data_IF_843301305339
#
_entry.id   IF_843301305339
#
_cell.length_a   1.000
_cell.length_b   1.000
_cell.length_c   1.000
_cell.angle_alpha   90.00
_cell.angle_beta   90.00
_cell.angle_gamma   90.00
#
_symmetry.space_group_name_H-M   'P 1'
#
loop_
_entity.id
_entity.type
_entity.pdbx_description
1 polymer ?
#
# COMPACT_ATOMS: atom_id res chain seq x y z
N UNK A 1 71.89 -20.56 36.86
CA UNK A 1 70.74 -19.16 36.43
C UNK A 1 69.96 -19.91 35.52
N UNK A 2 68.80 -19.92 35.74
CA UNK A 2 67.77 -20.47 35.05
C UNK A 2 66.86 -19.59 34.50
N UNK A 3 66.89 -18.44 33.81
CA UNK A 3 65.86 -17.39 33.61
C UNK A 3 64.71 -17.92 33.21
N UNK A 4 63.72 -17.95 33.87
CA UNK A 4 62.42 -18.56 33.47
C UNK A 4 61.50 -16.85 32.60
N UNK A 5 61.62 -17.55 31.63
CA UNK A 5 60.50 -16.87 30.83
C UNK A 5 58.76 -17.17 30.81
N UNK A 6 57.96 -15.98 31.08
CA UNK A 6 56.65 -16.26 31.67
C UNK A 6 55.93 -15.64 29.75
N UNK A 7 55.39 -16.53 29.54
CA UNK A 7 54.58 -16.31 28.07
C UNK A 7 52.96 -15.30 28.67
N UNK A 8 53.30 -13.78 27.86
CA UNK A 8 52.61 -12.73 28.43
C UNK A 8 51.25 -13.19 26.80
N UNK A 9 50.29 -14.18 27.21
CA UNK A 9 48.92 -14.44 26.40
C UNK A 9 48.20 -12.98 26.40
N UNK A 10 48.00 -12.09 25.10
CA UNK A 10 47.71 -11.30 24.63
C UNK A 10 46.18 -11.74 23.77
N UNK A 11 45.02 -11.85 25.00
CA UNK A 11 43.52 -11.66 24.41
C UNK A 11 43.39 -10.60 23.80
N UNK A 12 43.11 -11.20 22.28
CA UNK A 12 42.21 -10.43 21.66
C UNK A 12 40.43 -10.69 21.69
N UNK A 13 40.21 -9.29 22.09
CA UNK A 13 38.69 -9.36 22.38
C UNK A 13 37.99 -8.73 20.82
N UNK A 14 37.82 -9.95 20.05
CA UNK A 14 36.86 -9.58 19.19
C UNK A 14 35.38 -8.96 19.65
N UNK A 15 35.41 -7.82 19.35
CA UNK A 15 34.09 -6.84 19.33
C UNK A 15 33.38 -7.30 18.35
N UNK A 16 32.39 -8.26 18.47
CA UNK A 16 31.55 -8.55 17.09
C UNK A 16 30.48 -7.41 17.31
N UNK A 17 30.58 -6.46 16.32
CA UNK A 17 29.02 -5.57 16.12
C UNK A 17 27.91 -6.24 15.38
N UNK A 18 26.92 -5.97 16.02
CA UNK A 18 25.88 -6.59 15.18
C UNK A 18 25.61 -5.99 13.76
N UNK A 19 25.47 -6.90 13.10
CA UNK A 19 25.49 -6.49 11.66
C UNK A 19 24.01 -6.11 11.64
N UNK A 20 23.37 -4.97 11.70
CA UNK A 20 21.80 -5.02 11.27
C UNK A 20 21.45 -5.50 10.03
N UNK A 21 20.50 -6.49 9.89
CA UNK A 21 20.64 -6.54 8.65
C UNK A 21 20.03 -5.23 8.12
N UNK A 22 20.18 -4.45 7.04
CA UNK A 22 19.56 -3.84 6.34
C UNK A 22 18.46 -4.45 5.81
N UNK A 23 16.87 -3.64 6.13
CA UNK A 23 15.54 -4.01 5.66
C UNK A 23 15.66 -3.66 3.94
N UNK A 24 14.85 -4.78 3.60
CA UNK A 24 14.54 -4.72 2.27
C UNK A 24 14.55 -3.23 1.56
N UNK A 25 15.10 -2.68 0.73
CA UNK A 25 14.29 -1.44 0.56
C UNK A 25 13.23 -1.29 -0.47
N UNK A 26 11.94 -0.85 -0.05
CA UNK A 26 10.94 -1.10 -0.93
C UNK A 26 10.60 -0.37 -2.14
N UNK A 27 11.91 0.73 -2.09
CA UNK A 27 11.27 1.94 -3.02
C UNK A 27 10.67 2.14 -4.32
N UNK A 28 10.90 0.50 -4.98
CA UNK A 28 10.17 -0.10 -6.23
C UNK A 28 9.15 -1.22 -6.19
N UNK A 29 8.63 -1.65 -5.04
CA UNK A 29 7.06 -2.62 -4.98
C UNK A 29 6.17 -1.83 -5.23
N UNK A 30 6.13 -0.55 -6.39
CA UNK A 30 5.18 -0.10 -6.84
C UNK A 30 5.41 -0.18 -8.48
N UNK A 31 6.25 -0.33 -8.91
CA UNK A 31 7.18 -0.55 -9.98
C UNK A 31 5.97 -1.44 -11.77
N UNK A 32 5.20 -2.87 -10.53
CA UNK A 32 4.94 -3.45 -11.44
C UNK A 32 3.49 -2.91 -11.77
N UNK A 33 2.80 -1.63 -11.16
CA UNK A 33 1.78 -1.09 -11.61
C UNK A 33 1.82 0.18 -13.03
N UNK A 34 3.14 0.65 -12.94
CA UNK A 34 3.18 1.93 -13.70
C UNK A 34 3.12 1.62 -14.93
N UNK A 35 2.31 2.06 -15.73
CA UNK A 35 1.05 2.25 -17.30
C UNK A 35 0.09 2.38 -16.74
N UNK A 36 -0.67 1.58 -18.12
CA UNK A 36 -2.40 1.89 -18.33
C UNK A 36 -3.15 0.38 -17.53
N UNK A 37 -4.11 0.37 -17.63
CA UNK A 37 -5.13 -0.76 -17.14
C UNK A 37 -6.18 -0.88 -17.21
N UNK A 38 -6.69 -1.78 -17.70
CA UNK A 38 -8.48 -2.08 -17.57
C UNK A 38 -8.73 -2.14 -15.92
N UNK A 39 -9.85 -1.72 -15.60
CA UNK A 39 -10.60 -1.79 -14.20
C UNK A 39 -11.75 -2.05 -14.03
N UNK A 40 -12.12 -3.20 -13.36
CA UNK A 40 -13.06 -3.65 -12.98
C UNK A 40 -13.37 -4.07 -11.15
N UNK A 41 -14.13 -2.86 -11.36
CA UNK A 41 -14.31 -2.26 -9.97
C UNK A 41 -15.98 -2.41 -8.98
N UNK A 42 -15.80 -2.87 -7.76
CA UNK A 42 -16.56 -3.27 -7.15
C UNK A 42 -16.89 -2.40 -5.70
N UNK A 43 -17.76 -1.92 -5.34
CA UNK A 43 -18.09 -0.72 -3.97
C UNK A 43 -19.22 -1.15 -3.57
N UNK A 44 -19.25 -2.10 -2.19
CA UNK A 44 -20.31 -1.95 -1.16
C UNK A 44 -20.71 -0.87 -1.18
N UNK A 45 -22.50 -0.45 -1.21
CA UNK A 45 -22.89 0.18 -1.24
C UNK A 45 -23.36 0.93 0.37
N UNK A 46 -22.99 1.51 1.21
CA UNK A 46 -23.43 1.90 2.72
C UNK A 46 -22.58 0.81 2.92
N UNK A 47 -21.19 1.03 3.65
CA UNK A 47 -20.02 -0.05 4.60
C UNK A 47 -20.66 0.62 6.00
N UNK A 48 -20.23 -0.68 6.60
CA UNK A 48 -20.31 -0.74 8.16
C UNK A 48 -21.96 -0.21 8.12
N UNK A 49 -23.08 -0.88 7.56
CA UNK A 49 -24.48 -1.09 7.94
C UNK A 49 -25.05 -2.32 8.08
N UNK A 50 -24.12 -3.56 7.72
CA UNK A 50 -24.78 -4.64 7.39
C UNK A 50 -25.46 -4.82 6.04
N UNK A 51 -24.98 -3.78 4.79
CA UNK A 51 -25.34 -4.06 3.72
C UNK A 51 -24.69 -4.84 2.72
N UNK A 52 -25.32 -5.74 1.95
CA UNK A 52 -24.95 -6.79 1.38
C UNK A 52 -25.27 -6.28 -0.10
N UNK A 53 -24.97 -4.85 -0.47
CA UNK A 53 -25.54 -4.38 -1.92
C UNK A 53 -23.76 -3.72 -2.39
N UNK A 54 -23.87 -4.67 -3.75
CA UNK A 54 -22.39 -3.97 -4.53
C UNK A 54 -23.20 -3.29 -5.77
N UNK A 55 -22.02 -2.29 -6.46
CA UNK A 55 -22.21 -1.94 -7.44
C UNK A 55 -20.98 -1.98 -8.08
N UNK A 56 -21.23 -2.13 -9.20
CA UNK A 56 -20.12 -2.43 -10.50
C UNK A 56 -19.73 -1.35 -11.20
N UNK A 57 -18.05 -0.97 -11.47
CA UNK A 57 -17.51 -0.11 -12.75
C UNK A 57 -17.02 -0.65 -13.21
N UNK A 58 -16.74 -0.11 -14.59
CA UNK A 58 -15.24 -0.44 -15.60
C UNK A 58 -14.99 0.43 -16.44
N UNK A 59 -13.61 0.77 -16.42
CA UNK A 59 -13.15 1.80 -17.09
C UNK A 59 -11.26 1.20 -16.66
N UNK A 60 -10.45 2.32 -16.35
CA UNK A 60 -9.28 2.73 -16.60
C UNK A 60 -8.82 3.06 -15.55
N UNK A 61 -7.20 2.85 -15.04
CA UNK A 61 -6.41 3.18 -14.36
C UNK A 61 -5.17 3.51 -14.68
N UNK A 62 -4.65 4.76 -14.44
CA UNK A 62 -3.53 5.11 -15.33
C UNK A 62 -2.38 5.22 -13.86
N UNK A 63 -1.53 4.66 -14.07
CA UNK A 63 -0.15 4.32 -13.09
C UNK A 63 1.26 5.41 -13.56
N UNK A 64 1.59 6.31 -13.29
CA UNK A 64 2.94 7.34 -13.92
C UNK A 64 3.27 7.86 -12.32
N UNK A 65 4.76 7.30 -13.14
CA UNK A 65 6.41 7.49 -11.78
C UNK A 65 6.30 9.24 -11.68
N UNK A 66 6.55 9.32 -10.87
CA UNK A 66 7.54 11.04 -10.02
C UNK A 66 8.25 10.97 -9.44
N UNK A 67 9.03 12.26 -8.83
CA UNK A 67 9.63 12.48 -8.06
C UNK A 67 11.16 10.72 -8.31
N UNK A 68 12.03 10.60 -9.79
CA UNK A 68 12.68 9.45 -9.77
C UNK A 68 11.86 8.21 -9.59
N UNK A 69 10.52 7.94 -9.66
CA UNK A 69 10.24 6.56 -8.83
C UNK A 69 10.20 6.73 -7.32
N UNK A 70 10.46 7.69 -6.78
CA UNK A 70 10.05 7.73 -5.30
C UNK A 70 8.40 8.28 -5.13
N UNK A 71 7.82 8.54 -6.02
CA UNK A 71 6.32 8.81 -5.87
C UNK A 71 6.03 7.89 -7.22
N UNK A 72 4.52 7.80 -7.35
CA UNK A 72 3.72 7.84 -8.36
C UNK A 72 2.21 8.25 -8.41
N UNK A 73 1.45 8.38 -9.57
CA UNK A 73 0.73 9.28 -9.33
C UNK A 73 -0.68 8.01 -10.32
N UNK A 74 -1.88 7.57 -9.19
CA UNK A 74 -2.89 7.03 -10.14
C UNK A 74 -4.16 7.35 -10.52
N UNK A 75 -4.06 7.70 -11.77
CA UNK A 75 -5.80 8.58 -12.13
C UNK A 75 -6.65 7.22 -12.63
N UNK A 76 -7.65 7.31 -11.35
CA UNK A 76 -9.12 5.97 -11.74
C UNK A 76 -10.03 6.76 -12.22
N UNK A 77 -11.09 6.49 -13.44
CA UNK A 77 -11.58 6.95 -14.33
C UNK A 77 -12.48 5.05 -14.46
N UNK A 78 -13.79 5.48 -13.65
CA UNK A 78 -14.56 4.03 -14.19
C UNK A 78 -16.22 4.48 -13.83
N UNK A 79 -17.10 3.98 -14.52
CA UNK A 79 -18.20 3.79 -14.96
C UNK A 79 -19.13 2.87 -14.92
N UNK A 80 -20.24 2.98 -14.27
CA UNK A 80 -21.31 2.11 -13.89
C UNK A 80 -22.32 2.20 -13.77
N UNK A 81 -23.70 1.93 -13.60
CA UNK A 81 -24.77 2.46 -13.42
C UNK A 81 -25.28 3.20 -12.65
N UNK A 82 -23.87 3.46 -11.03
CA UNK A 82 -24.27 4.15 -10.03
C UNK A 82 -23.47 5.73 -10.72
N UNK A 83 -23.53 5.53 -11.83
CA UNK A 83 -22.43 6.99 -12.81
C UNK A 83 -21.12 6.55 -12.80
N UNK A 84 -20.22 7.90 -12.78
CA UNK A 84 -18.83 7.66 -12.98
C UNK A 84 -17.92 7.79 -11.77
N UNK A 85 -17.03 7.33 -11.32
CA UNK A 85 -16.14 7.59 -10.12
C UNK A 85 -14.92 7.88 -10.73
N UNK A 86 -14.28 9.01 -10.70
CA UNK A 86 -13.02 9.69 -10.68
C UNK A 86 -12.25 10.00 -9.32
N UNK A 87 -11.03 9.68 -9.84
CA UNK A 87 -10.43 9.44 -8.87
C UNK A 87 -8.67 9.65 -8.50
N UNK A 88 -7.70 10.28 -7.83
CA UNK A 88 -6.54 10.33 -8.12
C UNK A 88 -5.44 9.84 -6.73
N UNK A 89 -4.94 8.95 -6.71
CA UNK A 89 -3.85 8.64 -5.72
C UNK A 89 -2.96 8.98 -5.63
N UNK A 90 -2.03 9.56 -4.55
CA UNK A 90 -0.88 10.00 -4.67
C UNK A 90 0.05 8.97 -3.57
N UNK A 91 0.46 8.38 -3.94
CA UNK A 91 1.74 7.57 -3.06
C UNK A 91 3.13 7.95 -3.19
N UNK A 92 4.06 8.33 -2.11
CA UNK A 92 5.29 8.43 -1.70
C UNK A 92 5.62 7.84 -1.17
N UNK A 93 6.77 7.41 -1.17
CA UNK A 93 8.10 6.41 -0.60
C UNK A 93 9.12 7.19 0.13
N UNK A 94 8.97 6.77 1.70
CA UNK A 94 9.69 7.70 2.93
C UNK A 94 11.22 6.17 2.96
N UNK A 95 12.43 6.86 2.37
CA UNK A 95 13.22 6.35 2.44
C UNK A 95 13.77 5.39 4.14
N UNK A 96 13.47 6.82 5.22
CA UNK A 96 13.95 6.22 6.25
C UNK A 96 12.97 5.03 7.03
N UNK A 97 11.65 5.00 6.80
CA UNK A 97 11.10 4.19 7.56
C UNK A 97 10.77 3.13 6.56
N UNK A 98 10.68 3.23 5.31
CA UNK A 98 11.02 1.88 4.42
C UNK A 98 9.50 1.60 3.73
N UNK A 99 8.82 2.87 4.11
CA UNK A 99 7.28 2.68 4.00
C UNK A 99 6.51 3.42 3.06
N UNK A 100 5.36 2.85 2.28
CA UNK A 100 4.62 3.56 1.38
C UNK A 100 3.64 4.87 2.14
N UNK A 101 3.51 5.65 1.51
CA UNK A 101 2.36 6.07 2.31
C UNK A 101 1.14 6.72 0.54
N UNK A 102 -0.20 5.98 1.05
CA UNK A 102 -1.29 6.34 0.14
C UNK A 102 -1.94 7.36 0.29
N UNK A 103 -2.19 8.68 -0.10
CA UNK A 103 -3.73 9.02 -0.01
C UNK A 103 -4.63 9.15 -1.21
N UNK A 104 -5.36 8.98 -1.39
CA UNK A 104 -6.62 9.15 -2.71
C UNK A 104 -7.71 10.72 -2.47
N UNK A 105 -8.11 11.16 -3.60
CA UNK A 105 -8.77 12.07 -3.48
C UNK A 105 -10.30 12.03 -4.75
N UNK A 106 -11.17 12.12 -4.51
CA UNK A 106 -12.19 11.98 -5.66
C UNK A 106 -12.56 13.21 -5.73
N UNK A 107 -12.82 13.81 -7.22
CA UNK A 107 -12.82 14.69 -8.31
C UNK A 107 -14.02 15.81 -7.27
N UNK A 108 -14.69 14.98 -6.99
CA UNK A 108 -15.97 15.46 -6.05
C UNK A 108 -15.97 16.23 -4.53
N UNK A 109 -14.79 15.45 -3.71
CA UNK A 109 -14.51 16.37 -2.52
C UNK A 109 -13.22 16.78 -2.68
N UNK A 110 -12.28 16.89 -3.50
CA UNK A 110 -11.38 18.04 -3.95
C UNK A 110 -10.48 17.82 -2.91
N UNK A 111 -9.84 17.11 -1.89
CA UNK A 111 -9.24 16.51 -0.89
C UNK A 111 -8.83 15.30 -0.89
N UNK A 112 -7.28 15.43 -0.33
CA UNK A 112 -6.65 13.72 0.09
C UNK A 112 -7.31 13.53 1.26
N UNK A 113 -7.39 12.33 1.68
CA UNK A 113 -7.96 11.33 2.43
C UNK A 113 -6.34 11.34 3.52
N UNK A 114 -6.56 11.20 4.77
CA UNK A 114 -5.39 10.44 5.53
C UNK A 114 -4.62 9.36 5.12
N UNK A 115 -3.16 9.18 5.08
CA UNK A 115 -2.55 8.79 4.32
C UNK A 115 -2.74 7.42 4.96
N UNK A 116 -2.40 6.18 4.27
CA UNK A 116 -2.63 4.69 4.60
C UNK A 116 -1.15 4.66 4.62
N UNK A 117 -0.31 4.23 5.52
CA UNK A 117 1.21 3.78 5.60
C UNK A 117 1.23 2.30 5.69
N UNK A 118 2.19 1.55 5.02
CA UNK A 118 2.45 0.53 5.26
C UNK A 118 3.66 0.01 3.94
N UNK A 119 3.58 -1.14 3.98
CA UNK A 119 4.77 -1.74 3.18
C UNK A 119 4.08 -3.05 2.66
N UNK A 120 4.98 -3.51 1.57
CA UNK A 120 5.13 -4.91 0.79
C UNK A 120 5.72 -6.38 1.10
N UNK A 121 5.35 -7.13 1.63
CA UNK A 121 5.89 -8.53 2.78
C UNK A 121 5.45 -9.47 1.76
N UNK A 122 6.56 -10.32 0.87
CA UNK A 122 6.39 -11.63 0.00
C UNK A 122 4.89 -11.12 -1.16
N UNK A 123 5.14 -9.81 -1.54
CA UNK A 123 4.60 -9.86 -2.80
C UNK A 123 2.88 -9.40 -2.46
N UNK A 124 2.93 -9.17 -1.42
CA UNK A 124 1.54 -8.65 -1.12
C UNK A 124 1.63 -6.87 0.18
N UNK A 125 1.26 -6.50 -0.56
CA UNK A 125 0.85 -4.70 0.55
C UNK A 125 -0.06 -5.07 1.08
N UNK A 126 0.11 -4.11 2.57
CA UNK A 126 -0.93 -3.73 2.97
C UNK A 126 -0.44 -2.34 3.99
N UNK A 127 -1.37 -1.39 3.90
CA UNK A 127 -1.63 -0.21 4.41
C UNK A 127 -2.95 0.24 5.02
N UNK A 128 -2.42 0.95 6.19
CA UNK A 128 -3.40 1.56 7.23
C UNK A 128 -3.44 2.92 7.51
N UNK A 129 -4.58 3.64 7.68
CA UNK A 129 -4.96 4.68 8.67
C UNK A 129 -5.63 4.59 8.95
N UNK A 130 -6.17 5.47 9.61
CA UNK A 130 -7.43 6.13 10.83
C UNK A 130 -8.40 7.34 9.62
N UNK A 131 -9.71 6.84 9.97
CA UNK A 131 -10.23 8.20 9.00
C UNK A 131 -11.94 8.51 9.84
N UNK A 132 -12.62 8.81 9.16
CA UNK A 132 -13.88 9.19 9.90
C UNK A 132 -15.02 9.05 8.57
N UNK A 133 -15.83 8.03 8.84
CA UNK A 133 -17.20 7.49 7.96
C UNK A 133 -18.30 7.93 8.87
N UNK A 134 -19.09 9.35 8.06
CA UNK A 134 -20.39 9.50 8.97
C UNK A 134 -20.07 10.04 10.27
N UNK A 135 -19.45 10.43 10.65
CA UNK A 135 -19.01 11.28 12.25
C UNK A 135 -18.15 9.90 12.84
N UNK A 136 -18.18 8.90 12.79
CA UNK A 136 -17.63 7.79 13.48
C UNK A 136 -15.86 7.74 12.94
N UNK A 137 -15.20 7.26 14.14
CA UNK A 137 -14.03 7.02 13.62
C UNK A 137 -13.31 6.10 13.00
N UNK A 138 -12.83 5.50 12.13
CA UNK A 138 -12.61 4.14 11.65
C UNK A 138 -11.22 4.02 11.15
N UNK A 139 -10.81 2.52 11.30
CA UNK A 139 -9.98 1.76 10.61
C UNK A 139 -9.95 1.95 9.17
N UNK A 140 -8.95 2.21 8.34
CA UNK A 140 -9.48 1.82 7.19
C UNK A 140 -7.84 1.02 6.82
N UNK A 141 -7.79 -0.42 6.02
CA UNK A 141 -6.72 -1.08 5.47
C UNK A 141 -7.14 -0.96 4.43
N UNK A 142 -5.96 -1.13 3.39
CA UNK A 142 -5.90 -1.45 1.60
C UNK A 142 -4.78 -2.34 1.97
N UNK A 143 -4.91 -3.21 0.51
CA UNK A 143 -4.50 -4.77 0.20
C UNK A 143 -4.21 -4.17 -0.96
N UNK A 144 -3.11 -4.59 -1.41
CA UNK A 144 -2.36 -4.99 -2.62
C UNK A 144 -2.17 -6.67 -2.69
N UNK A 145 -2.64 -7.50 -3.72
CA UNK A 145 -2.14 -8.67 -3.95
C UNK A 145 -2.91 -9.18 -5.30
N UNK A 146 -2.38 -10.87 -5.98
CA UNK A 146 -2.35 -10.95 -6.89
C UNK A 146 -1.49 -10.44 -8.07
N UNK A 147 -0.49 -9.78 -7.41
CA UNK A 147 0.21 -9.24 -8.67
C UNK A 147 1.24 -10.12 -9.74
N UNK A 148 0.78 -9.86 -10.51
CA UNK A 148 1.20 -10.65 -12.15
C UNK A 148 1.56 -9.51 -12.88
N UNK A 149 2.54 -9.92 -13.79
CA UNK A 149 3.04 -8.58 -15.15
C UNK A 149 1.91 -8.50 -15.59
N UNK A 150 0.59 -8.58 -15.91
CA UNK A 150 -0.74 -8.37 -16.65
C UNK A 150 -1.79 -8.52 -15.59
N UNK A 151 -1.79 -8.71 -14.49
CA UNK A 151 -2.75 -8.32 -13.29
C UNK A 151 -2.62 -7.88 -12.03
N UNK A 152 -3.45 -7.36 -11.33
CA UNK A 152 -3.49 -7.11 -9.80
C UNK A 152 -4.31 -7.33 -9.19
N UNK A 153 -5.15 -6.92 -8.09
CA UNK A 153 -5.76 -6.98 -6.99
C UNK A 153 -5.45 -5.57 -6.07
N UNK A 154 -6.44 -4.90 -5.96
CA UNK A 154 -6.81 -4.07 -4.81
C UNK A 154 -8.20 -4.02 -4.19
N UNK A 155 -8.14 -4.21 -2.71
CA UNK A 155 -8.93 -3.78 -1.91
C UNK A 155 -8.93 -3.13 -0.86
N UNK A 156 -10.37 -2.50 -0.02
CA UNK A 156 -10.10 -1.69 0.69
C UNK A 156 -11.14 -2.58 1.52
N UNK A 157 -10.88 -2.60 3.02
CA UNK A 157 -11.69 -2.76 4.07
C UNK A 157 -11.84 -1.58 5.51
N UNK A 158 -12.63 -1.53 5.65
CA UNK A 158 -12.93 -0.39 6.91
C UNK A 158 -13.53 -1.81 8.29
N UNK A 159 -13.13 -0.95 9.56
CA UNK A 159 -13.31 -1.42 10.84
C UNK A 159 -13.73 -0.40 11.89
N UNK A 160 -15.01 -0.16 12.30
CA UNK A 160 -15.24 0.23 13.70
C UNK A 160 -15.11 -0.47 14.72
N UNK A 161 -14.44 -1.65 14.93
CA UNK A 161 -14.51 -1.89 16.36
C UNK A 161 -13.35 -1.98 16.78
N UNK A 162 -12.09 -1.33 16.59
CA UNK A 162 -10.59 -1.35 16.52
C UNK A 162 -9.45 -2.32 15.96
N UNK A 163 -10.16 -2.69 14.73
CA UNK A 163 -9.35 -3.30 13.82
C UNK A 163 -9.69 -5.16 14.38
N UNK A 164 -10.61 -5.25 14.98
CA UNK A 164 -11.21 -6.49 15.66
C UNK A 164 -11.57 -7.56 14.19
N UNK A 165 -12.73 -6.53 13.67
CA UNK A 165 -13.53 -7.13 12.28
C UNK A 165 -13.05 -6.24 11.14
N UNK A 166 -13.31 -6.71 10.23
CA UNK A 166 -13.22 -6.03 8.86
C UNK A 166 -13.58 -6.01 7.53
N UNK A 167 -14.78 -5.06 7.44
CA UNK A 167 -15.67 -5.37 6.53
C UNK A 167 -14.94 -4.82 5.08
N UNK A 168 -15.05 -5.67 3.96
CA UNK A 168 -14.48 -5.25 2.50
C UNK A 168 -15.45 -4.50 1.75
N UNK A 169 -15.25 -3.50 1.09
CA UNK A 169 -16.22 -2.86 0.32
C UNK A 169 -15.77 -1.94 -0.82
N UNK A 170 -14.25 -2.40 -0.99
CA UNK A 170 -14.17 -1.83 -2.78
C UNK A 170 -12.74 -3.13 -2.68
N UNK A 171 -13.66 -3.40 -4.11
CA UNK A 171 -12.43 -4.61 -5.14
C UNK A 171 -12.09 -3.80 -5.78
N UNK A 172 -11.20 -3.88 -6.50
CA UNK A 172 -10.62 -3.26 -7.75
C UNK A 172 -9.59 -4.30 -8.32
N UNK A 173 -9.82 -5.49 -10.01
CA UNK A 173 -9.01 -5.93 -10.54
C UNK A 173 -8.52 -5.37 -11.69
N UNK A 174 -7.33 -5.03 -11.81
CA UNK A 174 -6.61 -4.01 -12.71
C UNK A 174 -6.02 -5.63 -14.30
N UNK A 175 -6.46 -5.22 -15.03
CA UNK A 175 -5.70 -5.84 -16.22
C UNK A 175 -4.98 -5.02 -17.17
N UNK A 176 -3.60 -5.35 -17.28
CA UNK A 176 -3.00 -4.50 -18.49
C UNK A 176 -3.05 -4.89 -19.25
N UNK A 177 -3.65 -3.02 -19.66
CA UNK A 177 -3.71 -2.84 -21.32
C UNK A 177 -2.22 -3.17 -22.29
N UNK A 178 -1.96 -3.78 -23.23
CA UNK A 178 -1.37 -4.17 -24.15
C UNK A 178 -1.26 -2.71 -24.74
N UNK A 179 0.18 -2.44 -24.53
CA UNK A 179 0.56 -0.98 -25.87
C UNK A 179 0.89 -1.86 -27.61
#
# INVERSE_FOLDING_TARGET
>A
MFTKLTPVIFLVCVCSWPVHAQGRDGQHDFDFEIGTWKTHLKRLVKPLTGSTTWVEYEGTTRVTKVMDGRANLVELKVSGTAGTLEGLSLRLYNPESRQWSLSFANIKSGMLTPAAIGEFKSGRGEFYNQDTLNGRSILVRFVISDITPTSCRFEQSFSDDGGKTWELNWIAVDTRVKE
#
